data_IF_748270422548
#
_entry.id   IF_748270422548
#
_cell.length_a   1.000
_cell.length_b   1.000
_cell.length_c   1.000
_cell.angle_alpha   90.00
_cell.angle_beta   90.00
_cell.angle_gamma   90.00
#
_symmetry.space_group_name_H-M   'P 1'
#
loop_
_entity.id
_entity.type
_entity.pdbx_description
1 polymer ?
#
# COMPACT_ATOMS: atom_id res chain seq x y z
N UNK A 1 -20.47 -11.41 9.87
CA UNK A 1 -20.46 -9.92 9.53
C UNK A 1 -18.57 -10.15 9.20
N UNK A 2 -18.11 -9.58 8.11
CA UNK A 2 -16.69 -9.41 8.03
C UNK A 2 -16.00 -8.51 9.01
N UNK A 3 -15.00 -8.78 9.86
CA UNK A 3 -14.24 -8.45 11.02
C UNK A 3 -13.66 -6.80 9.94
N UNK A 4 -13.88 -6.28 11.35
CA UNK A 4 -13.23 -4.70 10.57
C UNK A 4 -11.69 -4.47 10.67
N UNK A 5 -10.58 -4.85 10.11
CA UNK A 5 -9.15 -4.64 10.52
C UNK A 5 -8.92 -3.19 10.59
N UNK A 6 -9.30 -2.62 9.28
CA UNK A 6 -8.96 -0.66 9.82
C UNK A 6 -10.26 0.04 9.65
N UNK A 7 -10.32 0.85 10.79
CA UNK A 7 -11.39 1.96 10.46
C UNK A 7 -10.70 3.57 10.75
N UNK A 8 -11.21 4.69 10.23
CA UNK A 8 -11.04 5.63 9.81
C UNK A 8 -12.11 6.47 10.19
N UNK A 9 -12.21 7.37 11.05
CA UNK A 9 -12.97 8.62 11.37
C UNK A 9 -12.61 10.09 11.26
N UNK A 10 -13.46 10.67 10.37
CA UNK A 10 -12.90 11.96 10.42
C UNK A 10 -11.57 12.48 10.44
N UNK A 11 -10.95 11.89 9.84
CA UNK A 11 -9.35 11.87 9.49
C UNK A 11 -9.58 13.28 8.48
N UNK A 12 -8.42 14.64 9.35
CA UNK A 12 -8.49 15.92 8.99
C UNK A 12 -6.88 16.20 8.56
N UNK A 13 -6.37 16.59 7.74
CA UNK A 13 -5.33 17.17 7.61
C UNK A 13 -5.37 18.53 6.13
N UNK A 14 -4.29 19.52 6.94
CA UNK A 14 -4.22 20.41 6.33
C UNK A 14 -2.91 20.81 6.10
N UNK A 15 -2.92 21.49 5.20
CA UNK A 15 -1.78 22.69 4.69
C UNK A 15 -1.74 24.13 4.30
N UNK A 16 -1.07 25.04 4.49
CA UNK A 16 -0.80 26.45 4.38
C UNK A 16 -1.53 26.49 2.98
N UNK A 17 -3.07 27.23 2.94
CA UNK A 17 -4.40 27.13 1.78
C UNK A 17 -4.85 26.18 1.44
N UNK A 18 -4.09 25.13 2.02
CA UNK A 18 -5.03 24.07 1.09
C UNK A 18 -5.52 22.76 2.17
N UNK A 19 -6.67 22.21 2.28
CA UNK A 19 -7.00 21.08 3.03
C UNK A 19 -6.85 19.56 2.50
N UNK A 20 -5.88 18.92 2.46
CA UNK A 20 -5.64 17.73 1.87
C UNK A 20 -6.85 16.74 2.10
N UNK A 21 -7.13 16.69 3.39
CA UNK A 21 -7.89 15.61 3.58
C UNK A 21 -9.15 16.33 4.73
N UNK A 22 -10.34 16.06 4.77
CA UNK A 22 -11.28 16.77 4.74
C UNK A 22 -12.02 15.72 5.52
N UNK A 23 -12.42 15.29 6.83
CA UNK A 23 -13.12 14.48 7.83
C UNK A 23 -13.51 12.79 6.84
N UNK A 24 -12.14 12.77 6.11
CA UNK A 24 -12.22 11.13 5.89
C UNK A 24 -12.63 10.24 6.77
N UNK A 25 -13.57 9.52 6.29
CA UNK A 25 -13.83 8.01 7.26
C UNK A 25 -14.34 6.90 6.03
N UNK A 26 -13.63 5.80 6.20
CA UNK A 26 -13.73 4.25 5.98
C UNK A 26 -13.48 2.99 6.50
N UNK A 27 -14.21 2.00 6.14
CA UNK A 27 -14.21 1.00 6.87
C UNK A 27 -12.68 0.03 6.10
N UNK A 28 -12.12 -0.72 6.40
CA UNK A 28 -11.03 -2.21 5.30
C UNK A 28 -11.80 -3.43 6.15
N UNK A 29 -12.41 -4.10 5.71
CA UNK A 29 -12.24 -5.54 6.35
C UNK A 29 -11.02 -6.43 5.86
N UNK A 30 -11.17 -7.52 7.22
CA UNK A 30 -10.29 -8.26 7.16
C UNK A 30 -10.41 -9.00 5.72
N UNK A 31 -9.33 -9.60 4.13
CA UNK A 31 -8.95 -10.21 3.78
C UNK A 31 -9.65 -9.36 2.49
N UNK A 32 -10.14 -7.87 2.67
CA UNK A 32 -10.44 -7.18 1.71
C UNK A 32 -9.38 -6.52 0.80
N UNK A 33 -9.27 -6.31 -0.76
CA UNK A 33 -9.05 -5.53 -1.48
C UNK A 33 -10.20 -3.92 -1.21
N UNK A 34 -9.20 -3.01 -1.08
CA UNK A 34 -10.19 -2.07 -0.71
C UNK A 34 -9.19 -0.63 -1.71
N UNK A 35 -9.91 -0.23 -3.29
CA UNK A 35 -9.52 0.87 -4.07
C UNK A 35 -9.88 2.32 -3.54
N UNK A 36 -9.06 3.02 -3.38
CA UNK A 36 -8.45 4.78 -3.03
C UNK A 36 -8.39 5.04 -4.18
N UNK A 37 -9.51 5.62 -4.72
CA UNK A 37 -9.91 6.51 -6.21
C UNK A 37 -9.63 7.69 -5.96
N UNK A 38 -9.09 8.61 -7.06
CA UNK A 38 -8.71 9.79 -6.79
C UNK A 38 -8.31 10.75 -7.70
N UNK A 39 -8.20 11.88 -8.25
CA UNK A 39 -7.49 12.40 -9.26
C UNK A 39 -6.08 12.96 -8.12
N UNK A 40 -5.07 13.28 -9.05
CA UNK A 40 -3.29 13.63 -8.90
C UNK A 40 -4.08 15.24 -7.63
N UNK A 41 -3.53 15.14 -6.52
CA UNK A 41 -3.80 16.20 -5.85
C UNK A 41 -4.93 15.84 -4.82
N UNK A 42 -5.47 14.81 -4.95
CA UNK A 42 -6.78 14.63 -4.10
C UNK A 42 -6.38 14.02 -2.36
N UNK A 43 -5.55 13.77 -1.84
CA UNK A 43 -4.79 13.98 -0.88
C UNK A 43 -4.54 12.22 -0.73
N UNK A 44 -4.96 11.32 -1.16
CA UNK A 44 -4.76 10.06 -0.88
C UNK A 44 -3.18 9.98 -0.45
N UNK A 45 -2.13 10.39 -0.89
CA UNK A 45 -0.89 9.89 -0.31
C UNK A 45 -0.58 10.52 0.80
N UNK A 46 -1.23 11.74 0.63
CA UNK A 46 -1.58 12.35 2.34
C UNK A 46 -1.82 11.14 3.53
N UNK A 47 -3.26 10.57 3.00
CA UNK A 47 -4.05 10.02 3.85
C UNK A 47 -3.04 8.60 4.28
N UNK A 48 -2.39 7.96 3.41
CA UNK A 48 -1.82 6.94 3.44
C UNK A 48 -0.52 7.32 4.24
N UNK A 49 0.48 8.46 4.03
CA UNK A 49 1.27 8.70 5.08
C UNK A 49 0.80 8.96 6.00
N UNK A 50 -0.57 8.94 7.19
CA UNK A 50 -0.95 9.18 7.96
C UNK A 50 -1.25 7.71 8.66
N UNK A 51 -1.83 6.64 7.77
CA UNK A 51 -2.13 5.44 8.22
C UNK A 51 -0.23 5.03 8.25
N UNK A 52 0.54 5.24 7.53
CA UNK A 52 2.02 4.69 7.85
C UNK A 52 2.30 5.24 9.18
N UNK A 53 2.23 6.06 9.58
CA UNK A 53 2.72 6.76 10.32
C UNK A 53 4.24 8.09 9.54
N UNK A 54 4.19 8.29 8.56
CA UNK A 54 4.98 9.34 8.44
C UNK A 54 4.59 10.85 8.51
N UNK A 55 2.93 10.68 8.94
CA UNK A 55 2.60 12.05 9.53
C UNK A 55 1.70 12.31 10.10
N UNK A 56 1.34 12.95 10.93
CA UNK A 56 0.44 12.71 11.99
C UNK A 56 -0.96 13.41 11.48
N UNK A 57 -2.49 13.13 11.59
CA UNK A 57 -3.72 13.95 11.34
C UNK A 57 -3.70 15.16 12.25
N UNK A 58 -4.27 16.01 11.64
CA UNK A 58 -4.67 17.28 12.89
C UNK A 58 -5.89 17.13 13.36
N UNK A 59 -7.10 16.31 12.96
CA UNK A 59 -7.85 15.84 13.61
C UNK A 59 -8.44 14.15 13.01
N UNK A 60 -9.27 13.99 14.08
CA UNK A 60 -10.51 12.49 13.68
C UNK A 60 -8.93 11.43 14.46
N UNK A 61 -9.81 10.23 14.40
CA UNK A 61 -9.15 9.09 14.97
C UNK A 61 -8.76 7.65 13.99
N UNK A 62 -7.78 6.85 14.31
CA UNK A 62 -7.90 5.59 13.94
C UNK A 62 -8.32 4.26 14.34
N UNK A 63 -8.43 2.98 14.07
CA UNK A 63 -8.46 1.92 14.73
C UNK A 63 -7.59 1.07 14.41
N UNK A 64 -6.67 0.20 14.61
CA UNK A 64 -6.78 -1.13 13.71
C UNK A 64 -6.92 -2.64 14.77
N UNK A 65 -7.74 -3.20 14.04
CA UNK A 65 -8.16 -4.52 14.99
C UNK A 65 -9.07 -4.05 15.87
N UNK A 66 -9.47 -3.52 16.06
CA UNK A 66 -10.35 -2.53 17.02
C UNK A 66 -9.62 -1.67 18.12
N UNK A 67 -8.55 -1.88 18.12
CA UNK A 67 -7.94 -0.76 19.46
C UNK A 67 -7.05 0.38 18.63
N UNK A 68 -6.85 1.48 19.44
CA UNK A 68 -6.94 2.88 19.23
C UNK A 68 -5.46 2.38 18.33
N UNK A 69 -5.26 3.18 17.31
CA UNK A 69 -4.15 3.27 16.19
C UNK A 69 -3.97 4.19 15.82
N UNK A 70 -2.17 5.34 15.98
CA UNK A 70 -1.89 6.62 16.08
C UNK A 70 -0.31 6.36 15.83
N UNK A 71 -0.17 5.75 14.39
CA UNK A 71 1.89 5.20 14.51
C UNK A 71 2.27 6.88 14.68
N UNK A 72 2.78 6.58 15.35
CA UNK A 72 4.29 7.85 15.31
C UNK A 72 5.51 7.70 14.16
N UNK A 73 5.59 6.57 14.12
CA UNK A 73 6.97 6.27 12.98
C UNK A 73 6.41 5.07 12.21
N UNK A 74 6.95 5.01 11.02
CA UNK A 74 6.87 3.49 9.96
C UNK A 74 6.86 2.61 11.05
N UNK A 75 8.35 2.13 11.72
CA UNK A 75 8.24 0.86 12.61
C UNK A 75 7.10 0.98 13.50
N UNK A 76 6.31 1.49 13.86
CA UNK A 76 5.43 1.50 14.67
C UNK A 76 4.01 0.67 13.73
N UNK A 77 3.98 1.15 12.67
CA UNK A 77 3.02 0.37 11.43
C UNK A 77 3.72 -0.57 11.25
N UNK A 78 4.57 -0.81 10.33
CA UNK A 78 5.04 -2.32 10.47
C UNK A 78 4.91 -3.04 11.48
N UNK A 79 5.32 -2.93 13.16
CA UNK A 79 5.33 -3.81 14.00
C UNK A 79 3.07 -4.15 14.12
N UNK A 80 2.50 -3.35 13.82
CA UNK A 80 1.21 -3.71 14.02
C UNK A 80 0.73 -4.31 12.52
N UNK A 81 1.31 -4.66 11.90
CA UNK A 81 0.97 -5.25 10.71
C UNK A 81 0.78 -4.72 9.60
N UNK A 82 1.26 -3.58 9.46
CA UNK A 82 1.05 -2.50 7.81
C UNK A 82 2.10 -2.52 7.52
N UNK A 83 2.29 -3.31 5.94
CA UNK A 83 3.51 -2.28 5.42
C UNK A 83 3.24 -1.84 3.77
N UNK A 84 3.84 -0.96 3.65
CA UNK A 84 3.99 0.20 2.53
C UNK A 84 4.56 -0.15 1.15
N UNK A 85 3.93 -0.36 0.02
CA UNK A 85 4.88 -0.71 -1.03
C UNK A 85 4.59 1.25 -1.66
N UNK A 86 5.79 2.10 -2.06
CA UNK A 86 5.60 3.34 -2.21
C UNK A 86 5.66 3.81 -3.43
N UNK A 87 5.13 4.85 -4.08
CA UNK A 87 4.64 5.34 -6.02
C UNK A 87 6.50 5.31 -5.93
N UNK A 88 7.59 5.86 -5.03
CA UNK A 88 8.99 5.84 -5.81
C UNK A 88 9.40 4.94 -5.16
N UNK A 89 10.51 3.85 -5.88
CA UNK A 89 11.32 3.02 -5.17
C UNK A 89 12.23 3.54 -3.62
N UNK A 90 12.06 2.71 -2.85
CA UNK A 90 13.14 2.90 -1.59
C UNK A 90 14.17 2.37 -1.98
N UNK A 91 15.09 1.74 -2.61
CA UNK A 91 16.21 0.72 -3.39
C UNK A 91 17.23 1.49 -3.39
N UNK A 92 18.47 0.82 -3.23
CA UNK A 92 20.07 1.42 -3.36
C UNK A 92 20.35 0.61 -5.12
N UNK A 93 20.64 1.17 -5.78
CA UNK A 93 21.37 0.76 -7.06
C UNK A 93 22.67 -0.11 -6.74
N UNK A 94 23.41 0.17 -6.31
CA UNK A 94 24.40 -0.50 -5.73
C UNK A 94 24.59 -1.67 -4.56
N UNK A 95 23.64 -2.40 -4.40
CA UNK A 95 23.08 -2.98 -3.04
C UNK A 95 22.51 -4.28 -4.24
N UNK A 96 22.63 -5.49 -4.12
CA UNK A 96 21.90 -6.63 -4.53
C UNK A 96 20.34 -6.71 -3.88
N UNK A 97 19.53 -7.63 -4.41
CA UNK A 97 18.27 -7.44 -3.73
C UNK A 97 18.38 -8.00 -2.46
N UNK A 98 19.36 -9.04 -2.00
CA UNK A 98 18.87 -9.49 -0.92
C UNK A 98 19.39 -8.42 0.23
N UNK A 99 20.27 -7.81 -0.04
CA UNK A 99 21.00 -6.46 1.16
C UNK A 99 19.59 -5.57 0.61
N UNK A 100 19.41 -5.30 -0.29
CA UNK A 100 18.32 -4.39 -0.39
C UNK A 100 17.06 -4.66 0.90
N UNK A 101 16.39 -5.89 0.73
CA UNK A 101 15.30 -6.28 1.35
C UNK A 101 15.48 -6.03 2.84
N UNK A 102 16.76 -6.52 3.02
CA UNK A 102 17.55 -6.59 4.53
C UNK A 102 17.42 -5.46 5.22
N UNK A 103 17.48 -4.10 4.54
CA UNK A 103 17.76 -3.14 5.01
C UNK A 103 16.61 -2.64 5.58
N UNK A 104 15.51 -3.00 5.23
CA UNK A 104 14.07 -2.92 5.23
C UNK A 104 13.38 -3.29 6.33
N UNK A 105 13.90 -4.47 7.00
CA UNK A 105 13.83 -5.19 8.00
C UNK A 105 14.40 -5.14 10.01
N UNK A 106 13.16 -4.76 10.48
CA UNK A 106 13.82 -4.74 12.03
C UNK A 106 15.22 -5.57 12.32
N UNK A 107 15.02 -6.63 12.01
CA UNK A 107 16.44 -7.75 12.53
C UNK A 107 15.87 -8.44 11.37
N UNK A 108 17.12 -8.58 10.09
CA UNK A 108 17.26 -9.15 9.23
C UNK A 108 18.12 -10.47 9.57
N UNK A 109 17.15 -11.62 9.13
CA UNK A 109 18.07 -13.06 9.30
C UNK A 109 19.67 -12.79 8.30
N UNK A 110 20.44 -14.25 8.44
CA UNK A 110 21.69 -13.85 7.68
C UNK A 110 21.18 -14.10 6.28
N UNK A 111 21.93 -13.51 5.11
CA UNK A 111 21.98 -12.71 4.02
C UNK A 111 21.70 -14.09 3.48
N UNK A 112 22.18 -15.31 3.27
CA UNK A 112 21.99 -16.45 2.98
C UNK A 112 20.52 -17.20 3.03
N UNK A 113 20.02 -17.37 4.22
CA UNK A 113 18.68 -17.70 4.76
C UNK A 113 17.79 -16.44 4.26
N UNK A 114 17.90 -15.02 4.41
CA UNK A 114 17.32 -14.23 3.26
C UNK A 114 17.04 -14.72 2.15
N UNK A 115 18.27 -15.22 1.16
CA UNK A 115 17.94 -14.77 -0.33
C UNK A 115 17.08 -16.37 -0.40
N UNK A 116 17.49 -17.64 0.18
CA UNK A 116 16.57 -18.41 0.17
C UNK A 116 15.14 -18.38 0.55
N UNK A 117 14.83 -17.49 1.68
CA UNK A 117 13.33 -17.18 1.62
C UNK A 117 13.13 -16.24 0.60
N UNK A 118 13.63 -15.17 0.16
CA UNK A 118 13.31 -14.25 -1.11
C UNK A 118 13.19 -15.19 -2.51
N UNK A 119 13.80 -16.31 -2.75
CA UNK A 119 13.40 -16.94 -3.99
C UNK A 119 12.22 -18.11 -3.69
N UNK A 120 12.45 -18.35 -2.56
CA UNK A 120 10.61 -19.45 -2.01
C UNK A 120 9.33 -18.67 -2.24
N UNK A 121 9.17 -17.46 -1.63
CA UNK A 121 8.81 -16.27 -1.47
C UNK A 121 8.16 -15.26 -2.89
N UNK A 122 9.33 -15.39 -3.96
CA UNK A 122 9.29 -14.72 -4.62
C UNK A 122 8.38 -15.74 -5.94
N UNK A 123 9.31 -16.52 -6.11
CA UNK A 123 8.20 -17.76 -6.76
C UNK A 123 6.80 -18.35 -6.55
N UNK A 124 6.77 -18.27 -5.22
CA UNK A 124 5.34 -19.03 -4.89
C UNK A 124 4.50 -17.85 -5.36
N UNK A 125 4.84 -16.15 -5.33
CA UNK A 125 3.51 -15.31 -5.45
C UNK A 125 3.93 -15.04 -7.64
N UNK A 126 4.47 -15.89 -7.86
CA UNK A 126 4.65 -14.97 -9.34
C UNK A 126 5.38 -14.47 -9.46
N UNK A 127 6.35 -13.86 -8.67
CA UNK A 127 7.22 -11.98 -8.85
C UNK A 127 8.25 -13.23 -8.66
N UNK A 128 9.16 -13.86 -9.60
CA UNK A 128 10.44 -14.24 -9.45
C UNK A 128 11.45 -13.22 -9.84
N UNK A 129 12.54 -13.30 -8.29
CA UNK A 129 14.03 -12.51 -8.11
C UNK A 129 15.01 -13.20 -7.60
N UNK A 130 16.41 -12.56 -8.21
CA UNK A 130 17.69 -13.10 -7.72
C UNK A 130 17.93 -12.20 -6.69
N UNK A 131 18.17 -12.85 -5.63
CA UNK A 131 18.57 -12.19 -4.80
C UNK A 131 20.32 -11.75 -5.30
N UNK A 132 20.98 -12.30 -5.47
CA UNK A 132 22.21 -11.87 -5.89
C UNK A 132 22.41 -10.59 -6.94
N UNK A 133 21.52 -10.34 -7.41
CA UNK A 133 21.42 -9.35 -9.01
C UNK A 133 21.27 -8.30 -8.03
N UNK A 134 22.20 -7.10 -8.39
CA UNK A 134 22.36 -5.76 -8.35
C UNK A 134 21.14 -5.14 -8.63
N UNK A 135 20.47 -4.14 -7.77
CA UNK A 135 19.02 -3.60 -7.70
C UNK A 135 19.61 -2.29 -9.15
N UNK A 136 20.50 -1.93 -9.44
CA UNK A 136 20.69 -1.13 -10.55
C UNK A 136 20.59 -1.98 -11.72
N UNK A 137 20.82 -3.20 -11.70
CA UNK A 137 20.43 -3.49 -12.93
C UNK A 137 18.90 -4.51 -12.97
N UNK A 138 18.00 -3.90 -12.54
CA UNK A 138 17.10 -4.09 -12.94
C UNK A 138 15.81 -3.23 -13.27
N UNK A 139 15.14 -3.86 -14.23
CA UNK A 139 14.27 -3.04 -14.79
C UNK A 139 12.59 -2.49 -13.77
N UNK A 140 12.16 -1.52 -13.81
CA UNK A 140 11.46 -1.03 -13.09
C UNK A 140 10.45 -1.86 -12.39
N UNK A 141 9.82 -3.08 -13.26
CA UNK A 141 9.01 -3.83 -12.74
C UNK A 141 9.74 -4.98 -11.77
N UNK A 142 10.97 -5.62 -12.11
CA UNK A 142 12.10 -5.81 -11.36
C UNK A 142 12.02 -5.39 -10.28
N UNK A 143 12.24 -3.94 -10.49
CA UNK A 143 12.34 -3.23 -8.69
C UNK A 143 10.97 -3.43 -7.96
N UNK A 144 9.99 -3.10 -8.97
CA UNK A 144 8.49 -3.03 -8.21
C UNK A 144 8.43 -4.70 -7.43
N UNK A 145 8.69 -5.29 -7.67
CA UNK A 145 8.80 -6.93 -7.84
C UNK A 145 9.63 -6.71 -5.87
N UNK A 146 10.82 -6.43 -6.39
CA UNK A 146 11.49 -6.27 -5.00
C UNK A 146 10.86 -5.39 -3.45
N UNK A 147 10.68 -4.82 -4.02
CA UNK A 147 9.27 -3.74 -3.19
C UNK A 147 7.91 -4.50 -2.36
N UNK A 148 7.35 -4.92 -3.42
CA UNK A 148 6.46 -5.75 -2.89
C UNK A 148 6.97 -7.34 -2.13
N UNK A 149 8.29 -8.01 -2.50
CA UNK A 149 9.04 -9.23 -1.94
C UNK A 149 9.12 -8.68 -0.56
N UNK A 150 9.86 -7.60 -0.28
CA UNK A 150 9.97 -7.13 0.97
C UNK A 150 9.16 -6.77 1.69
N UNK A 151 7.80 -6.49 1.76
CA UNK A 151 6.49 -6.33 2.65
C UNK A 151 6.49 -7.83 2.88
N UNK A 152 5.88 -8.35 1.35
CA UNK A 152 5.58 -9.82 2.01
C UNK A 152 6.30 -10.69 2.73
N UNK A 153 7.50 -10.36 3.15
CA UNK A 153 8.12 -11.04 3.87
C UNK A 153 7.89 -11.02 5.08
N UNK A 154 7.46 -9.32 5.10
CA UNK A 154 7.22 -9.22 7.17
C UNK A 154 5.46 -9.88 7.50
N UNK A 155 5.14 -10.66 6.47
CA UNK A 155 3.99 -11.28 6.71
C UNK A 155 2.52 -10.29 7.64
N UNK A 156 2.29 -8.86 6.28
CA UNK A 156 1.33 -7.61 7.19
C UNK A 156 0.51 -8.26 6.97
N UNK A 157 -0.37 -7.90 7.69
CA UNK A 157 -2.22 -8.13 7.74
C UNK A 157 -2.91 -6.94 6.54
N UNK A 158 -2.38 -5.77 6.70
CA UNK A 158 -2.12 -5.35 5.37
C UNK A 158 -1.63 -4.25 5.00
N UNK A 159 -1.39 -4.53 3.61
CA UNK A 159 -0.64 -4.21 2.27
C UNK A 159 -1.15 -2.36 1.49
N UNK A 160 -0.33 -1.58 1.76
CA UNK A 160 -0.65 -0.57 1.01
C UNK A 160 0.46 -0.28 0.06
N UNK A 161 -0.81 -0.20 -1.39
CA UNK A 161 0.01 0.08 -2.39
C UNK A 161 -0.62 1.21 -2.97
N UNK A 162 0.86 2.71 -3.15
CA UNK A 162 0.98 3.56 -4.15
C UNK A 162 0.83 3.97 -5.49
N UNK A 163 -0.24 3.68 -6.13
CA UNK A 163 -0.06 3.78 -7.29
C UNK A 163 0.97 2.67 -8.24
N UNK A 164 1.24 0.88 -7.41
CA UNK A 164 1.97 0.66 -8.21
C UNK A 164 2.14 0.04 -9.60
N UNK A 165 1.24 0.41 -9.97
CA UNK A 165 1.50 0.03 -11.80
C UNK A 165 1.94 1.36 -12.73
N UNK A 166 2.16 2.81 -12.01
CA UNK A 166 2.47 3.62 -12.82
C UNK A 166 3.78 3.00 -13.61
N UNK A 167 4.53 1.94 -13.81
CA UNK A 167 5.81 1.96 -14.18
C UNK A 167 5.71 0.82 -14.43
N UNK A 168 4.53 -0.09 -14.59
CA UNK A 168 4.98 -1.81 -15.53
C UNK A 168 4.31 -1.55 -16.51
N UNK A 169 4.38 -2.43 -17.55
CA UNK A 169 3.65 -3.27 -18.59
C UNK A 169 2.73 -3.29 -18.92
N UNK A 170 1.63 -3.89 -19.55
CA UNK A 170 0.58 -4.44 -19.22
C UNK A 170 0.54 -5.75 -18.52
N UNK A 171 1.46 -7.04 -19.24
CA UNK A 171 1.75 -7.95 -18.67
C UNK A 171 2.06 -7.84 -16.82
N UNK A 172 2.97 -7.05 -16.69
CA UNK A 172 3.44 -7.13 -14.92
C UNK A 172 2.06 -6.41 -14.82
N UNK A 173 1.08 -5.51 -14.73
CA UNK A 173 -0.06 -5.46 -14.39
C UNK A 173 -1.01 -6.19 -14.09
N UNK A 174 -0.92 -7.09 -14.99
CA UNK A 174 -1.98 -8.41 -15.19
C UNK A 174 -1.52 -9.96 -14.07
N UNK A 175 0.07 -9.68 -13.84
CA UNK A 175 0.78 -10.57 -12.79
C UNK A 175 0.68 -9.95 -11.65
N UNK A 176 0.22 -8.51 -11.37
CA UNK A 176 0.37 -8.28 -9.88
C UNK A 176 -1.26 -8.43 -9.45
N UNK A 177 -2.08 -8.16 -10.17
CA UNK A 177 -3.65 -7.95 -9.62
C UNK A 177 -3.86 -9.97 -9.55
N UNK A 178 -2.88 -10.77 -10.12
CA UNK A 178 -2.97 -11.80 -9.91
C UNK A 178 -2.60 -12.44 -8.35
N UNK A 179 -1.51 -11.43 -8.41
CA UNK A 179 -0.96 -11.84 -7.03
C UNK A 179 -1.74 -11.21 -5.73
N UNK A 180 -2.75 -10.20 -5.70
CA UNK A 180 -3.26 -9.32 -5.17
C UNK A 180 -4.38 -9.98 -4.68
N UNK A 181 -5.09 -10.82 -5.68
CA UNK A 181 -6.30 -11.91 -5.55
C UNK A 181 -5.84 -13.06 -4.63
N UNK A 182 -4.49 -13.42 -5.46
CA UNK A 182 -4.16 -14.67 -4.11
C UNK A 182 -3.81 -14.20 -2.84
N UNK A 183 -3.29 -12.86 -2.58
CA UNK A 183 -2.58 -12.38 -1.11
C UNK A 183 -3.95 -11.97 -0.46
N UNK A 184 -5.10 -11.82 -1.16
CA UNK A 184 -6.72 -11.61 -1.03
C UNK A 184 -6.56 -12.97 0.05
N UNK A 185 -7.10 -14.29 -1.09
CA UNK A 185 -7.88 -15.33 -0.70
C UNK A 185 -6.84 -15.97 0.74
N UNK A 186 -5.62 -15.63 0.70
CA UNK A 186 -5.03 -15.63 2.09
C UNK A 186 -5.17 -14.86 3.27
N UNK A 187 -6.15 -14.43 3.26
CA UNK A 187 -6.74 -13.42 4.36
C UNK A 187 -6.05 -12.27 4.52
N UNK A 188 -5.60 -11.81 3.07
CA UNK A 188 -4.51 -10.09 3.32
C UNK A 188 -5.41 -8.83 3.01
N UNK A 189 -5.34 -8.25 3.97
CA UNK A 189 -6.12 -6.64 3.15
C UNK A 189 -5.56 -6.11 2.58
N UNK A 190 -6.10 -5.67 1.99
CA UNK A 190 -4.99 -4.86 0.65
C UNK A 190 -5.76 -3.55 0.32
N UNK A 191 -5.46 -1.84 0.92
CA UNK A 191 -5.34 -0.45 0.25
C UNK A 191 -4.83 -0.58 -1.14
N UNK A 192 -5.11 -0.52 -2.24
CA UNK A 192 -5.52 0.03 -3.18
C UNK A 192 -5.40 1.35 -3.64
N UNK A 193 -4.51 1.91 -3.69
CA UNK A 193 -4.23 4.00 -4.25
C UNK A 193 -4.04 3.52 -6.06
N UNK A 194 -5.09 3.72 -6.57
CA UNK A 194 -5.02 4.56 -7.93
C UNK A 194 -5.53 5.75 -8.06
N UNK A 195 -5.31 6.06 -9.59
CA UNK A 195 -5.88 7.84 -10.70
C UNK A 195 -6.77 6.55 -11.43
N UNK A 196 -6.70 5.42 -12.04
CA UNK A 196 -6.57 4.54 -12.78
C UNK A 196 -7.93 3.59 -13.11
N UNK A 197 -9.04 4.19 -12.88
CA UNK A 197 -9.89 3.76 -12.44
C UNK A 197 -10.32 2.20 -13.51
N UNK A 198 -9.96 2.33 -14.74
CA UNK A 198 -10.26 1.43 -15.86
C UNK A 198 -9.34 0.19 -15.37
N UNK A 199 -7.90 0.09 -15.09
CA UNK A 199 -7.08 -0.71 -14.16
C UNK A 199 -8.16 -1.67 -13.04
N UNK A 200 -8.53 -0.62 -12.34
CA UNK A 200 -9.55 -1.18 -11.33
C UNK A 200 -11.12 -2.07 -12.04
N UNK A 201 -11.79 -1.64 -12.96
CA UNK A 201 -13.03 -2.28 -13.62
C UNK A 201 -12.76 -3.70 -13.79
N UNK A 202 -11.31 -3.60 -14.74
CA UNK A 202 -11.03 -4.39 -15.83
C UNK A 202 -10.20 -5.85 -14.85
N UNK A 203 -9.62 -5.47 -13.82
CA UNK A 203 -9.07 -6.77 -13.18
C UNK A 203 -9.21 -7.06 -11.78
N UNK A 204 -10.28 -5.94 -10.70
CA UNK A 204 -11.32 -6.28 -9.94
C UNK A 204 -12.34 -6.09 -9.65
N UNK A 205 -13.47 -6.32 -10.66
CA UNK A 205 -14.66 -6.15 -10.78
C UNK A 205 -15.39 -6.45 -9.74
N UNK A 206 -15.39 -7.19 -8.85
CA UNK A 206 -16.17 -7.88 -7.99
C UNK A 206 -15.77 -8.00 -6.43
N UNK A 207 -14.45 -7.46 -6.37
CA UNK A 207 -13.73 -7.41 -5.11
C UNK A 207 -13.51 -6.49 -4.00
N UNK A 208 -14.24 -5.10 -4.82
CA UNK A 208 -13.50 -4.08 -4.39
C UNK A 208 -14.62 -2.95 -3.61
N UNK A 209 -14.35 -2.25 -2.67
CA UNK A 209 -14.99 -1.18 -1.97
C UNK A 209 -14.24 0.04 -2.78
N UNK A 210 -14.84 0.87 -3.00
CA UNK A 210 -14.57 2.28 -3.87
C UNK A 210 -14.32 3.45 -3.04
N UNK A 211 -13.57 3.88 -2.70
CA UNK A 211 -13.82 5.81 -1.89
C UNK A 211 -13.47 6.22 -3.18
N UNK A 212 -14.19 6.94 -2.99
CA UNK A 212 -13.58 8.49 -4.10
C UNK A 212 -13.73 9.52 -3.42
N UNK A 213 -11.94 9.61 -3.04
CA UNK A 213 -11.59 11.23 -2.72
C UNK A 213 -11.61 12.40 -3.89
N UNK A 214 -12.10 13.40 -3.06
CA UNK A 214 -12.54 14.71 -4.22
C UNK A 214 -12.07 15.74 -3.73
N UNK A 215 -10.61 16.53 -4.04
CA UNK A 215 -10.41 17.39 -4.18
C UNK A 215 -11.13 18.72 -3.87
N UNK A 216 -10.64 19.26 -2.66
CA UNK A 216 -12.02 20.51 -2.25
C UNK A 216 -10.89 21.71 -2.52
N UNK A 217 -10.53 21.99 -3.53
CA UNK A 217 -9.98 23.69 -3.68
C UNK A 217 -11.27 24.97 -2.87
N UNK A 218 -10.05 24.96 -2.75
CA UNK A 218 -11.08 26.28 -1.64
C UNK A 218 -12.11 26.96 -2.74
N UNK A 219 -12.98 27.08 -3.00
CA UNK A 219 -14.15 27.85 -3.52
C UNK A 219 -15.10 27.00 -3.74
N UNK A 220 -16.46 27.52 -2.71
CA UNK A 220 -17.50 26.77 -3.12
C UNK A 220 -17.92 25.38 -3.37
N UNK A 221 -17.87 24.34 -3.11
CA UNK A 221 -19.18 23.52 -3.60
C UNK A 221 -18.78 22.10 -2.73
N UNK A 222 -20.20 22.28 -1.88
CA UNK A 222 -20.33 20.76 -1.45
C UNK A 222 -20.93 19.66 -2.14
N UNK A 223 -19.77 18.91 -1.72
CA UNK A 223 -20.21 17.67 -2.98
C UNK A 223 -19.96 16.75 -1.63
N UNK A 224 -21.76 16.17 -2.32
CA UNK A 224 -22.05 15.08 -1.05
C UNK A 224 -20.98 13.74 -1.92
N UNK A 225 -20.70 12.95 -0.84
CA UNK A 225 -20.33 11.69 -0.39
C UNK A 225 -21.25 10.68 -1.34
N UNK A 226 -21.21 10.09 -2.49
CA UNK A 226 -22.05 9.02 -2.62
C UNK A 226 -20.94 8.04 -2.87
N UNK A 227 -21.72 7.23 -1.88
CA UNK A 227 -20.89 6.00 -1.71
C UNK A 227 -21.43 4.82 -3.24
N UNK A 228 -20.49 4.37 -3.57
CA UNK A 228 -21.38 3.13 -4.75
C UNK A 228 -21.03 1.71 -4.45
#
# INVERSE_FOLDING_TARGET
>A
MAEVLLQIDGISKSYPGVKANDEVSFQINSGEIHALLGENGAGKSTLVKMIYGLMQPDSGNMKLSSENFRPSEPSKARQSGIAMVFQHFSLFDALNVAENIALGMENPPKLQDLSEKIETVSKSYGLPLDPKRLVGQLSAGERQRVEIIRCLLQNPKLLIMDEPTSVLTPYEVKTLFETLLRLKSEGKSILYISHKLAEIREFLPICVRCIRLICLHSSTLRASQKVF
#
